data_IF_434655643436
#
_entry.id   IF_434655643436
#
_cell.length_a   1.000
_cell.length_b   1.000
_cell.length_c   1.000
_cell.angle_alpha   90.00
_cell.angle_beta   90.00
_cell.angle_gamma   90.00
#
_symmetry.space_group_name_H-M   'P 1'
#
loop_
_entity.id
_entity.type
_entity.pdbx_description
1 polymer ?
#
# COMPACT_ATOMS: atom_id res chain seq x y z
N UNK A 1 23.26 -7.93 -2.64
CA UNK A 1 21.94 -7.61 -3.11
C UNK A 1 21.32 -6.47 -3.21
N UNK A 2 20.42 -6.03 -4.27
CA UNK A 2 19.52 -4.75 -4.17
C UNK A 2 18.33 -4.50 -3.35
N UNK A 3 17.96 -5.44 -2.77
CA UNK A 3 16.47 -5.42 -2.57
C UNK A 3 16.67 -7.09 -1.29
N UNK A 4 15.91 -6.80 0.16
CA UNK A 4 15.49 -7.67 0.99
C UNK A 4 13.57 -8.05 1.26
N UNK A 5 13.45 -9.62 1.12
CA UNK A 5 12.57 -9.86 1.48
C UNK A 5 11.99 -9.77 3.03
N UNK A 6 10.86 -8.89 2.98
CA UNK A 6 10.30 -8.71 4.32
C UNK A 6 8.61 -8.81 4.48
N UNK A 7 8.76 -9.41 5.11
CA UNK A 7 7.39 -10.25 5.59
C UNK A 7 6.74 -9.17 6.87
N UNK A 8 5.87 -8.25 5.72
CA UNK A 8 4.73 -7.22 6.55
C UNK A 8 3.43 -7.71 6.90
N UNK A 9 3.02 -7.77 7.44
CA UNK A 9 1.48 -7.40 7.95
C UNK A 9 0.88 -6.76 6.89
N UNK A 10 -0.04 -6.90 6.50
CA UNK A 10 -0.93 -6.22 5.64
C UNK A 10 -2.43 -5.77 6.29
N UNK A 11 -1.80 -4.40 6.57
CA UNK A 11 -2.84 -3.65 7.29
C UNK A 11 -4.26 -4.43 6.83
N UNK A 12 -4.67 -4.62 8.26
CA UNK A 12 -6.33 -5.27 8.33
C UNK A 12 -7.05 -3.56 8.00
N UNK A 13 -7.82 -4.37 6.81
CA UNK A 13 -8.80 -2.83 6.69
C UNK A 13 -9.37 -2.12 7.98
N UNK A 14 -8.69 -1.28 8.71
CA UNK A 14 -8.79 -1.05 9.56
C UNK A 14 -10.63 -0.19 9.97
N UNK A 15 -11.21 -0.13 8.92
CA UNK A 15 -12.68 0.23 8.77
C UNK A 15 -13.17 -0.77 8.14
N UNK A 16 -12.91 -2.52 7.85
CA UNK A 16 -13.90 -3.53 7.45
C UNK A 16 -14.75 -4.34 8.94
N UNK A 17 -14.20 -4.21 10.04
CA UNK A 17 -15.30 -4.47 11.06
C UNK A 17 -16.34 -3.22 11.29
N UNK A 18 -16.47 -1.88 11.16
CA UNK A 18 -16.95 -1.21 11.24
C UNK A 18 -17.87 -1.10 9.93
N UNK A 19 -17.50 -1.44 8.96
CA UNK A 19 -18.37 -1.41 7.58
C UNK A 19 -19.59 -2.50 7.72
N UNK A 20 -18.99 -3.64 8.16
CA UNK A 20 -19.48 -4.97 8.76
C UNK A 20 -21.03 -4.77 9.53
N UNK A 21 -20.74 -4.03 10.97
CA UNK A 21 -21.83 -3.56 12.02
C UNK A 21 -22.52 -2.88 11.42
N UNK A 22 -22.20 -1.72 10.33
CA UNK A 22 -23.20 -0.43 9.64
C UNK A 22 -24.09 -1.58 8.62
N UNK A 23 -23.46 -2.47 7.96
CA UNK A 23 -24.42 -3.52 7.19
C UNK A 23 -25.04 -4.20 7.79
N UNK A 24 -24.73 -4.57 8.85
CA UNK A 24 -25.84 -5.90 9.50
C UNK A 24 -26.99 -5.04 10.53
N UNK A 25 -26.74 -3.58 10.64
CA UNK A 25 -27.72 -2.89 11.14
C UNK A 25 -28.95 -2.41 9.92
N UNK A 26 -28.15 -2.14 8.91
CA UNK A 26 -29.24 -1.91 8.20
C UNK A 26 -29.79 -3.32 7.29
N UNK A 27 -29.41 -4.32 7.44
CA UNK A 27 -30.42 -5.60 7.56
C UNK A 27 -31.11 -5.93 8.03
N UNK A 28 -30.62 -5.30 9.62
CA UNK A 28 -31.60 -5.65 10.75
C UNK A 28 -32.77 -4.85 10.53
N UNK A 29 -33.20 -3.74 10.13
CA UNK A 29 -33.79 -2.40 9.60
C UNK A 29 -34.50 -2.88 8.34
N UNK A 30 -34.05 -4.05 7.72
CA UNK A 30 -34.53 -4.87 6.47
C UNK A 30 -35.48 -5.95 6.56
N UNK A 31 -35.64 -6.37 7.85
CA UNK A 31 -35.57 -7.70 8.33
C UNK A 31 -34.77 -8.88 7.75
N UNK A 32 -34.05 -8.65 7.15
CA UNK A 32 -32.53 -9.51 6.81
C UNK A 32 -31.94 -10.01 8.05
N UNK A 33 -31.59 -11.34 7.88
CA UNK A 33 -30.76 -12.25 9.07
C UNK A 33 -29.26 -11.65 9.01
N UNK A 34 -28.59 -11.21 10.26
CA UNK A 34 -27.25 -10.62 10.51
C UNK A 34 -26.14 -11.18 9.35
N UNK A 35 -25.38 -10.71 9.15
CA UNK A 35 -24.26 -12.02 8.11
C UNK A 35 -23.60 -12.67 9.52
N UNK A 36 -23.20 -14.27 9.70
CA UNK A 36 -22.02 -14.42 10.35
C UNK A 36 -20.85 -13.95 10.82
N UNK A 37 -20.36 -13.97 11.75
CA UNK A 37 -18.98 -12.88 11.94
C UNK A 37 -18.01 -13.83 11.36
N UNK A 38 -17.35 -12.95 10.17
CA UNK A 38 -15.99 -13.37 9.54
C UNK A 38 -15.08 -13.98 9.98
N UNK A 39 -14.62 -15.45 9.93
CA UNK A 39 -13.73 -15.29 10.57
C UNK A 39 -12.01 -14.82 10.13
N UNK A 40 -12.00 -13.48 10.35
CA UNK A 40 -10.97 -12.19 9.75
C UNK A 40 -9.85 -12.55 10.45
N UNK A 41 -9.50 -13.69 11.24
CA UNK A 41 -8.44 -13.60 11.68
C UNK A 41 -7.10 -14.43 11.03
N UNK A 42 -7.13 -14.19 9.98
CA UNK A 42 -6.01 -14.16 8.86
C UNK A 42 -5.45 -12.92 9.20
N UNK A 43 -4.81 -12.61 9.57
CA UNK A 43 -3.10 -11.70 9.35
C UNK A 43 -2.22 -12.26 8.20
N UNK A 44 -2.92 -11.61 6.96
CA UNK A 44 -2.69 -12.10 6.04
C UNK A 44 -1.32 -11.15 5.56
N UNK A 45 -0.12 -12.10 5.63
CA UNK A 45 1.49 -11.66 5.63
C UNK A 45 1.29 -11.75 4.07
N UNK A 46 2.19 -10.38 3.97
CA UNK A 46 2.53 -10.06 2.36
C UNK A 46 3.39 -9.92 2.03
N UNK A 47 4.58 -10.68 1.39
CA UNK A 47 5.95 -10.79 1.28
C UNK A 47 6.34 -9.24 0.54
N UNK A 48 7.10 -8.40 1.04
CA UNK A 48 7.22 -7.02 -0.22
C UNK A 48 8.59 -7.03 -0.22
N UNK A 49 9.01 -7.17 -1.56
CA UNK A 49 10.59 -6.56 -1.48
C UNK A 49 10.69 -5.11 -1.13
N UNK A 50 11.76 -4.65 -0.51
CA UNK A 50 11.96 -3.60 0.44
C UNK A 50 13.63 -3.48 -0.80
N UNK A 51 13.65 -1.93 -0.37
CA UNK A 51 15.11 -1.92 -1.74
C UNK A 51 15.86 -1.54 -0.51
N UNK A 52 17.56 -1.87 -0.53
CA UNK A 52 18.40 -2.23 0.22
C UNK A 52 19.03 -0.56 0.50
N UNK A 53 18.54 0.06 -1.02
CA UNK A 53 19.21 1.36 -1.05
C UNK A 53 17.90 2.76 -0.45
N UNK A 54 17.03 2.17 -0.52
CA UNK A 54 15.54 3.41 0.08
C UNK A 54 14.66 1.95 0.18
N UNK A 55 14.28 2.48 1.71
CA UNK A 55 13.53 1.28 2.09
C UNK A 55 11.90 1.99 1.66
N UNK A 56 11.50 3.33 1.34
CA UNK A 56 10.69 3.82 1.01
C UNK A 56 9.97 3.75 -0.33
N UNK A 57 11.30 3.30 -0.88
CA UNK A 57 10.59 3.11 -2.71
C UNK A 57 10.01 2.04 -2.84
N UNK A 58 8.94 2.18 -3.59
CA UNK A 58 8.04 1.06 -4.32
C UNK A 58 8.41 0.36 -5.48
N UNK A 59 7.95 -1.03 -4.98
CA UNK A 59 8.73 -1.91 -5.78
C UNK A 59 7.15 -2.18 -6.88
N UNK A 60 8.10 -1.76 -8.04
CA UNK A 60 7.11 -1.10 -9.71
C UNK A 60 7.64 -2.15 -10.75
N UNK A 61 6.49 -2.71 -10.67
CA UNK A 61 6.42 -4.03 -12.29
C UNK A 61 5.40 -3.44 -13.30
N UNK A 62 6.14 -3.14 -14.36
CA UNK A 62 5.89 -2.79 -15.86
C UNK A 62 5.76 -4.10 -16.46
N UNK A 63 6.33 -5.01 -16.69
CA UNK A 63 5.69 -6.14 -17.29
C UNK A 63 6.82 -7.26 -16.43
N UNK A 64 6.29 -8.41 -16.95
CA UNK A 64 6.64 -9.99 -16.67
C UNK A 64 8.24 -9.86 -16.43
N UNK A 65 8.88 -9.21 -17.34
CA UNK A 65 10.02 -9.08 -17.34
C UNK A 65 10.84 -7.84 -17.11
N UNK A 66 10.35 -6.60 -16.48
CA UNK A 66 10.78 -5.45 -16.41
C UNK A 66 10.02 -5.21 -14.64
N UNK A 67 10.92 -5.42 -13.87
CA UNK A 67 11.02 -5.23 -12.23
C UNK A 67 11.97 -4.56 -11.50
N UNK A 68 11.69 -3.02 -11.28
CA UNK A 68 12.40 -2.03 -10.61
C UNK A 68 11.59 -1.15 -9.94
N UNK A 69 12.67 -1.22 -8.53
CA UNK A 69 12.63 0.33 -7.76
C UNK A 69 12.37 1.63 -8.49
N UNK A 70 11.33 2.24 -8.29
CA UNK A 70 11.20 3.82 -8.42
C UNK A 70 10.83 4.68 -7.18
N UNK A 71 11.47 5.39 -7.47
CA UNK A 71 10.96 7.00 -6.29
C UNK A 71 10.80 8.26 -7.10
N UNK A 72 9.69 8.77 -6.54
CA UNK A 72 10.10 10.03 -7.02
C UNK A 72 11.05 11.13 -6.97
N UNK A 73 11.40 11.94 -8.24
CA UNK A 73 12.70 13.02 -8.64
C UNK A 73 12.05 14.12 -8.58
N UNK A 74 12.18 15.17 -8.18
CA UNK A 74 11.50 16.79 -8.16
C UNK A 74 12.57 17.74 -8.55
N UNK A 75 12.81 18.19 -9.25
CA UNK A 75 13.59 19.45 -9.49
C UNK A 75 13.24 20.47 -10.17
N UNK A 76 13.49 21.58 -9.53
CA UNK A 76 12.89 23.28 -9.77
C UNK A 76 14.48 23.45 -10.50
N UNK A 77 13.97 24.46 -11.54
CA UNK A 77 15.05 24.42 -12.78
C UNK A 77 14.58 26.59 -13.15
N UNK A 78 15.48 27.33 -13.10
CA UNK A 78 15.39 28.60 -13.56
C UNK A 78 15.33 28.59 -15.00
N UNK A 79 14.96 29.76 -15.17
CA UNK A 79 14.95 29.92 -17.14
C UNK A 79 15.69 30.00 -18.03
N UNK A 80 17.15 29.91 -17.34
CA UNK A 80 18.41 29.36 -18.00
C UNK A 80 19.12 27.94 -18.23
N UNK A 81 17.70 27.65 -17.33
CA UNK A 81 18.32 25.77 -16.96
C UNK A 81 19.40 25.57 -16.04
N UNK A 82 19.37 26.62 -14.98
CA UNK A 82 20.26 25.72 -13.45
C UNK A 82 19.21 25.27 -12.67
N UNK A 83 19.81 24.09 -12.23
CA UNK A 83 18.96 23.89 -11.25
C UNK A 83 19.11 24.79 -9.81
N UNK A 84 18.24 24.76 -9.14
CA UNK A 84 17.61 25.80 -8.35
C UNK A 84 17.74 24.64 -6.99
N UNK A 85 16.81 23.56 -7.34
CA UNK A 85 16.21 23.09 -6.17
C UNK A 85 15.65 21.50 -6.18
N UNK A 86 16.28 20.16 -5.99
CA UNK A 86 15.39 19.05 -5.91
C UNK A 86 15.33 18.59 -4.92
N UNK A 87 14.11 17.58 -5.07
CA UNK A 87 13.86 16.77 -3.75
C UNK A 87 13.09 15.62 -4.33
N UNK A 88 13.48 14.69 -3.27
CA UNK A 88 13.62 13.53 -3.79
C UNK A 88 12.67 12.78 -2.70
N UNK A 89 11.57 12.47 -3.18
CA UNK A 89 9.93 11.46 -2.63
C UNK A 89 10.13 10.11 -2.46
N UNK A 90 10.53 9.78 -1.68
CA UNK A 90 10.66 8.02 -1.27
C UNK A 90 9.93 7.46 -2.01
#
# INVERSE_FOLDING_TARGET
RKFEKKIVRKETRAYQGRLQDEINQDRENHGKKPFPPDNFDKKETRAIKESTTDPESGYYVKDERTKQFAYSFHAAADRNGFVLGTIVTP
#
